data_IF_615159513599
#
_entry.id   IF_615159513599
#
_cell.length_a   1.000
_cell.length_b   1.000
_cell.length_c   1.000
_cell.angle_alpha   90.00
_cell.angle_beta   90.00
_cell.angle_gamma   90.00
#
_symmetry.space_group_name_H-M   'P 1'
#
loop_
_entity.id
_entity.type
_entity.pdbx_description
1 polymer ?
#
# COMPACT_ATOMS: atom_id res chain seq x y z
N UNK A 1 -56.32 21.05 -2.51
CA UNK A 1 -56.26 21.53 -0.79
C UNK A 1 -55.64 20.15 -0.42
N UNK A 2 -53.91 19.46 -0.48
CA UNK A 2 -53.20 20.37 0.48
C UNK A 2 -52.71 19.68 1.42
N UNK A 3 -51.55 19.23 1.77
CA UNK A 3 -50.73 19.71 2.81
C UNK A 3 -51.84 18.63 4.27
N UNK A 4 -50.67 17.99 5.15
CA UNK A 4 -49.47 18.02 5.13
C UNK A 4 -48.68 16.95 5.67
N UNK A 5 -47.57 16.40 5.68
CA UNK A 5 -46.49 15.23 6.06
C UNK A 5 -46.87 15.69 7.34
N UNK A 6 -46.12 14.58 8.42
CA UNK A 6 -45.28 14.40 9.01
C UNK A 6 -44.76 13.33 9.44
N UNK A 7 -43.56 12.77 8.60
CA UNK A 7 -42.41 12.90 9.69
C UNK A 7 -41.81 11.43 9.71
N UNK A 8 -41.01 11.27 8.94
CA UNK A 8 -39.09 11.64 9.23
C UNK A 8 -38.83 10.33 9.90
N UNK A 9 -39.09 9.47 9.70
CA UNK A 9 -37.94 7.61 9.74
C UNK A 9 -36.37 8.19 8.89
N UNK A 10 -35.74 8.98 9.65
CA UNK A 10 -33.99 8.61 9.90
C UNK A 10 -33.46 8.10 11.36
N UNK A 11 -33.68 6.70 11.32
CA UNK A 11 -32.97 6.43 12.25
C UNK A 11 -31.68 6.42 11.91
N UNK A 12 -31.19 7.13 12.65
CA UNK A 12 -29.53 7.54 12.73
C UNK A 12 -28.46 6.92 12.21
N UNK A 13 -27.90 6.87 10.98
CA UNK A 13 -26.89 6.23 10.69
C UNK A 13 -25.68 6.53 11.60
N UNK A 14 -25.69 5.71 12.78
CA UNK A 14 -24.54 5.52 13.44
C UNK A 14 -23.47 5.50 13.15
N UNK A 15 -22.58 6.52 12.45
CA UNK A 15 -21.53 6.34 11.89
C UNK A 15 -20.08 6.65 12.85
N UNK A 16 -20.17 5.28 13.18
CA UNK A 16 -18.94 5.19 14.47
C UNK A 16 -18.03 5.77 14.56
N UNK A 17 -17.95 6.04 15.59
CA UNK A 17 -16.30 7.48 16.23
C UNK A 17 -15.27 6.66 15.27
N UNK A 18 -14.74 7.80 14.73
CA UNK A 18 -13.62 7.85 13.89
C UNK A 18 -12.26 7.20 14.32
N UNK A 19 -12.03 6.53 13.84
CA UNK A 19 -9.95 5.85 13.79
C UNK A 19 -9.94 6.62 13.99
N UNK A 20 -9.02 7.14 15.27
CA UNK A 20 -8.15 8.62 15.07
C UNK A 20 -6.63 8.07 14.09
N UNK A 21 -7.11 8.25 12.71
CA UNK A 21 -5.88 8.97 11.88
C UNK A 21 -4.59 9.73 12.13
N UNK A 22 -4.01 9.15 12.66
CA UNK A 22 -2.49 9.98 12.62
C UNK A 22 -1.90 10.30 11.66
N UNK A 23 -1.94 11.04 11.04
CA UNK A 23 -0.71 11.57 9.60
C UNK A 23 0.39 10.88 9.92
N UNK A 24 1.36 10.02 9.15
CA UNK A 24 2.08 10.08 9.41
C UNK A 24 3.25 11.09 8.24
N UNK A 25 4.30 11.59 8.42
CA UNK A 25 5.46 12.58 7.69
C UNK A 25 6.58 11.80 7.80
N UNK A 26 7.52 12.19 6.96
CA UNK A 26 8.78 12.00 6.53
C UNK A 26 9.73 12.05 7.50
N UNK A 27 9.23 12.79 8.63
CA UNK A 27 10.16 13.24 10.13
C UNK A 27 9.69 11.75 10.57
N UNK A 28 8.63 11.41 11.17
CA UNK A 28 8.24 10.62 11.59
C UNK A 28 8.01 9.24 11.12
N UNK A 29 8.03 8.55 9.96
CA UNK A 29 7.99 7.73 9.28
C UNK A 29 8.19 6.32 10.12
N UNK A 30 9.30 5.89 10.71
CA UNK A 30 9.84 5.63 11.90
C UNK A 30 8.62 4.64 12.62
N UNK A 31 7.41 5.62 12.69
CA UNK A 31 6.18 4.70 13.36
C UNK A 31 5.91 3.53 12.58
N UNK A 32 5.79 4.06 11.43
CA UNK A 32 5.09 3.12 10.50
C UNK A 32 6.20 1.24 10.21
N UNK A 33 5.48 0.76 10.91
CA UNK A 33 6.28 -0.44 10.42
C UNK A 33 5.77 -1.66 9.75
N UNK A 34 6.62 -2.54 9.24
CA UNK A 34 6.34 -3.65 8.53
C UNK A 34 5.57 -4.72 8.74
N UNK A 35 5.22 -5.75 8.03
CA UNK A 35 5.86 -6.03 6.54
C UNK A 35 5.25 -4.99 5.53
N UNK A 36 6.03 -4.48 4.56
CA UNK A 36 5.72 -3.83 3.57
C UNK A 36 5.92 -4.62 2.22
N UNK A 37 4.95 -4.16 1.76
CA UNK A 37 4.74 -4.70 0.07
C UNK A 37 4.39 -4.11 -1.02
N UNK A 38 4.89 -4.35 -2.40
CA UNK A 38 5.45 -3.94 -3.56
C UNK A 38 3.97 -4.26 -4.13
N UNK A 39 3.15 -4.07 -5.03
CA UNK A 39 2.38 -4.40 -5.90
C UNK A 39 3.02 -3.87 -7.34
N UNK A 40 3.03 -5.09 -7.96
CA UNK A 40 3.91 -5.02 -9.17
C UNK A 40 3.88 -6.33 -10.30
N UNK A 41 3.47 -5.87 -11.40
CA UNK A 41 3.48 -7.09 -13.19
C UNK A 41 4.37 -7.65 -13.04
N UNK A 42 6.10 -6.97 -12.93
CA UNK A 42 7.23 -7.45 -12.71
C UNK A 42 6.64 -9.03 -11.95
N UNK A 43 7.68 -9.77 -13.13
CA UNK A 43 7.80 -10.85 -12.52
C UNK A 43 9.48 -10.84 -11.78
N UNK A 44 9.53 -10.88 -10.79
CA UNK A 44 10.59 -10.82 -9.73
C UNK A 44 10.51 -12.24 -8.71
N UNK A 45 11.85 -12.66 -8.58
CA UNK A 45 12.42 -13.71 -7.31
C UNK A 45 12.51 -13.06 -6.47
N UNK A 46 12.87 -14.10 -5.06
CA UNK A 46 13.30 -13.96 -3.72
C UNK A 46 14.62 -13.21 -3.79
N UNK A 47 15.02 -12.14 -3.06
CA UNK A 47 16.48 -11.53 -3.40
C UNK A 47 17.10 -11.07 -4.48
N UNK A 48 15.65 -10.49 -5.64
CA UNK A 48 15.65 -9.53 -6.40
C UNK A 48 15.84 -8.14 -5.84
N UNK A 49 16.57 -7.43 -6.28
CA UNK A 49 16.52 -5.99 -5.93
C UNK A 49 15.71 -4.81 -6.84
N UNK A 50 14.86 -4.16 -5.81
CA UNK A 50 14.06 -3.13 -6.12
C UNK A 50 14.75 -1.91 -6.32
N UNK A 51 15.16 -1.43 -7.23
CA UNK A 51 15.77 0.19 -7.79
C UNK A 51 14.55 0.85 -8.62
N UNK A 52 15.09 2.40 -8.21
CA UNK A 52 14.48 3.31 -9.08
C UNK A 52 14.61 3.37 -10.50
N UNK A 53 14.35 4.18 -11.52
CA UNK A 53 14.63 4.47 -12.90
C UNK A 53 13.62 3.36 -13.73
N UNK A 54 12.97 2.73 -13.45
CA UNK A 54 11.66 1.95 -13.69
C UNK A 54 10.84 2.28 -14.49
N UNK A 55 10.25 2.74 -15.70
CA UNK A 55 9.27 2.61 -16.21
C UNK A 55 7.68 2.27 -15.63
N UNK A 56 6.74 3.68 -15.60
CA UNK A 56 5.70 3.66 -15.38
C UNK A 56 4.61 2.91 -15.51
N UNK A 57 4.17 2.41 -14.16
CA UNK A 57 2.85 1.82 -14.69
C UNK A 57 1.51 2.23 -15.37
N UNK A 58 1.88 3.64 -14.86
CA UNK A 58 0.37 3.84 -15.13
C UNK A 58 0.59 5.04 -16.37
N UNK A 59 2.05 5.67 -16.81
CA UNK A 59 2.16 6.51 -17.83
C UNK A 59 3.02 6.59 -18.53
N UNK A 60 3.05 5.81 -19.95
CA UNK A 60 3.78 5.33 -20.74
C UNK A 60 4.91 6.54 -21.09
N UNK A 61 5.97 5.89 -21.12
CA UNK A 61 7.47 6.36 -21.12
C UNK A 61 7.66 7.09 -19.88
N UNK A 62 7.09 7.65 -18.48
CA UNK A 62 7.72 8.13 -17.84
C UNK A 62 8.64 7.13 -17.10
N UNK A 63 9.60 7.71 -16.44
CA UNK A 63 10.58 6.96 -15.59
C UNK A 63 10.53 7.48 -14.27
N UNK A 64 10.49 6.37 -13.36
CA UNK A 64 10.04 6.65 -11.69
C UNK A 64 11.15 7.00 -11.23
N UNK A 65 11.31 7.61 -10.32
CA UNK A 65 12.25 7.75 -9.29
C UNK A 65 12.35 7.45 -8.41
N UNK A 66 11.30 6.79 -7.65
CA UNK A 66 10.59 6.34 -6.61
C UNK A 66 10.48 4.69 -6.95
N UNK A 67 10.52 3.94 -5.77
CA UNK A 67 9.64 2.50 -5.88
C UNK A 67 8.82 2.59 -4.64
N UNK A 68 7.87 2.40 -5.10
CA UNK A 68 6.50 2.15 -4.09
C UNK A 68 5.94 0.95 -3.31
N UNK A 69 5.53 1.25 -2.06
CA UNK A 69 5.28 -0.19 -1.07
C UNK A 69 4.79 0.54 -0.09
N UNK A 70 3.94 -0.17 0.47
CA UNK A 70 2.77 -0.41 1.46
C UNK A 70 2.71 -1.11 2.65
N UNK A 71 2.47 -0.94 3.90
CA UNK A 71 2.23 -1.37 4.84
C UNK A 71 1.10 -2.37 4.73
N UNK A 72 0.10 -1.98 3.98
CA UNK A 72 -1.05 -2.57 3.92
C UNK A 72 -1.44 -3.58 2.49
N UNK A 73 -1.23 -5.10 2.49
CA UNK A 73 -1.22 -6.16 1.85
C UNK A 73 -2.44 -5.55 0.86
N UNK A 74 -3.77 -5.30 0.84
CA UNK A 74 -4.97 -5.37 0.32
C UNK A 74 -4.56 -3.62 -0.97
N UNK A 75 -3.50 -2.68 -0.22
CA UNK A 75 -3.28 -1.85 -1.39
C UNK A 75 -2.59 -2.19 -2.00
N UNK A 76 -1.35 -3.56 -1.73
CA UNK A 76 -0.33 -3.80 -2.77
C UNK A 76 -0.72 -4.58 -3.76
N UNK A 77 -1.79 -5.26 -3.47
CA UNK A 77 -2.67 -6.09 -4.07
C UNK A 77 -3.07 -5.46 -5.43
N UNK A 78 -4.16 -4.55 -4.89
CA UNK A 78 -4.47 -3.30 -5.72
C UNK A 78 -3.72 -2.63 -7.32
N UNK A 79 -2.62 -1.86 -6.58
CA UNK A 79 -1.44 -1.23 -6.99
C UNK A 79 -0.65 -2.30 -8.40
N UNK A 80 -1.12 -3.92 -8.15
CA UNK A 80 -0.51 -4.90 -8.76
C UNK A 80 -1.25 -4.92 -9.62
N UNK A 81 -3.00 -5.31 -9.42
CA UNK A 81 -4.04 -5.72 -10.72
C UNK A 81 -3.76 -4.60 -11.44
N UNK A 82 -3.98 -2.87 -11.10
CA UNK A 82 -4.22 -2.27 -11.92
C UNK A 82 -2.61 -2.16 -13.04
N UNK A 83 -1.80 -2.28 -12.36
CA UNK A 83 -0.10 -2.42 -13.43
C UNK A 83 -0.44 -3.25 -14.40
N UNK A 84 -1.16 -4.45 -14.16
CA UNK A 84 -1.69 -5.56 -15.12
C UNK A 84 -2.77 -5.23 -15.98
N UNK A 85 -3.90 -4.43 -15.60
CA UNK A 85 -4.72 -4.30 -15.96
C UNK A 85 -3.95 -3.05 -17.60
N UNK A 86 -3.62 -1.95 -17.09
CA UNK A 86 -2.91 -0.78 -17.64
C UNK A 86 -1.93 -1.76 -18.60
N UNK A 87 -1.47 -3.07 -19.00
CA UNK A 87 -0.43 -3.71 -19.57
C UNK A 87 -0.87 -4.36 -20.59
N UNK A 88 -2.22 -4.59 -20.48
CA UNK A 88 -3.01 -5.06 -21.45
C UNK A 88 -2.66 -6.38 -22.16
N UNK A 89 -1.88 -7.26 -21.42
CA UNK A 89 -2.01 -8.37 -21.07
C UNK A 89 -2.69 -9.23 -19.88
N UNK A 90 -3.04 -10.53 -20.01
CA UNK A 90 -3.07 -11.43 -18.70
C UNK A 90 -1.71 -12.13 -18.35
N UNK A 91 -1.53 -11.73 -17.01
CA UNK A 91 -0.63 -11.88 -16.33
C UNK A 91 -0.85 -12.41 -15.31
N UNK A 92 -0.42 -13.41 -14.42
CA UNK A 92 -0.97 -13.74 -12.66
C UNK A 92 0.00 -12.85 -12.21
N UNK A 93 0.12 -12.02 -11.21
CA UNK A 93 0.38 -11.23 -10.41
C UNK A 93 0.11 -11.59 -8.79
N UNK A 94 1.25 -11.68 -7.68
CA UNK A 94 1.07 -11.49 -6.02
C UNK A 94 1.86 -9.94 -5.61
N UNK A 95 1.45 -9.61 -4.87
CA UNK A 95 1.81 -8.74 -4.11
C UNK A 95 3.05 -9.46 -3.25
N UNK A 96 4.50 -9.11 -3.56
CA UNK A 96 5.70 -9.20 -2.75
C UNK A 96 6.01 -8.58 -1.87
N UNK A 97 6.49 -9.08 -0.26
CA UNK A 97 6.88 -8.61 0.35
C UNK A 97 8.37 -7.89 0.44
N UNK A 98 8.70 -6.93 0.76
CA UNK A 98 9.62 -5.82 0.75
C UNK A 98 10.45 -5.49 2.05
N UNK A 99 11.63 -5.46 2.32
CA UNK A 99 12.67 -5.01 3.37
C UNK A 99 13.21 -3.76 3.04
N UNK A 100 12.30 -2.68 3.66
CA UNK A 100 13.35 -1.26 3.68
C UNK A 100 14.27 -0.83 3.99
N UNK A 101 15.52 -0.51 2.96
CA UNK A 101 16.48 -0.31 3.46
C UNK A 101 16.69 1.42 3.87
N UNK A 102 18.00 0.83 5.56
CA UNK A 102 17.89 2.51 6.11
C UNK A 102 18.97 3.47 5.55
N UNK A 103 18.75 2.77 3.85
CA UNK A 103 19.84 4.27 3.15
C UNK A 103 20.45 3.52 1.64
N UNK A 104 19.29 2.54 0.95
CA UNK A 104 20.21 1.68 -0.62
C UNK A 104 18.63 1.21 -0.92
N UNK A 105 18.89 0.20 -2.21
CA UNK A 105 18.13 -0.49 -2.81
C UNK A 105 17.35 -1.43 -1.81
N UNK A 106 15.88 -1.48 -2.09
CA UNK A 106 15.15 -2.28 -1.44
C UNK A 106 15.23 -3.92 -1.77
N UNK A 107 15.39 -4.77 -0.91
CA UNK A 107 15.08 -6.26 -1.15
C UNK A 107 13.70 -6.69 -1.13
N UNK A 108 13.41 -8.34 -1.78
CA UNK A 108 12.24 -8.36 -2.02
C UNK A 108 11.85 -10.17 -0.90
N UNK A 109 11.58 -10.11 -0.19
CA UNK A 109 11.23 -11.19 0.36
C UNK A 109 9.89 -12.07 0.67
N UNK A 110 9.53 -13.42 0.79
CA UNK A 110 8.45 -14.13 0.64
C UNK A 110 7.69 -13.89 1.08
N UNK A 111 6.36 -13.95 0.84
CA UNK A 111 4.91 -13.31 1.47
C UNK A 111 4.40 -14.20 2.55
N UNK A 112 4.91 -14.37 4.03
CA UNK A 112 4.60 -14.47 5.20
C UNK A 112 3.44 -13.24 6.02
N UNK A 113 2.31 -13.58 5.53
CA UNK A 113 0.89 -13.24 6.35
C UNK A 113 1.16 -13.58 7.90
N UNK A 114 1.85 -13.27 8.91
CA UNK A 114 1.58 -13.54 10.31
C UNK A 114 1.07 -12.08 11.05
N UNK A 115 -0.45 -12.88 11.69
CA UNK A 115 -0.97 -11.76 12.70
C UNK A 115 0.48 -11.89 13.72
N UNK A 116 0.59 -10.11 13.94
CA UNK A 116 1.73 -10.10 15.01
C UNK A 116 0.82 -8.75 15.91
N UNK A 117 0.66 -9.13 16.98
CA UNK A 117 0.47 -8.40 17.87
C UNK A 117 1.89 -7.24 18.23
N UNK A 118 1.74 -5.70 17.87
CA UNK A 118 2.20 -5.29 17.89
C UNK A 118 3.40 -4.71 19.28
N UNK A 119 4.54 -5.32 19.43
CA UNK A 119 5.49 -4.29 20.50
C UNK A 119 6.17 -3.38 19.73
N UNK A 120 6.82 -2.47 20.87
CA UNK A 120 7.08 -1.25 20.26
C UNK A 120 8.14 -0.74 19.90
N UNK A 121 8.76 -2.00 19.36
CA UNK A 121 10.36 -1.73 19.08
C UNK A 121 10.84 -2.26 17.54
N UNK A 122 9.91 -1.40 16.21
CA UNK A 122 10.99 -1.64 14.92
C UNK A 122 11.21 -0.36 14.41
N UNK A 123 12.71 -0.39 14.46
CA UNK A 123 13.45 0.58 14.33
C UNK A 123 13.55 1.64 12.61
N UNK A 124 13.55 3.12 12.90
CA UNK A 124 13.81 3.87 12.12
C UNK A 124 13.89 3.94 10.47
N UNK A 125 13.15 4.57 10.27
CA UNK A 125 12.90 5.08 8.14
C UNK A 125 13.83 6.05 8.25
N UNK A 126 15.10 6.37 7.68
CA UNK A 126 16.13 7.20 7.76
C UNK A 126 16.33 8.29 6.29
N UNK A 127 17.05 9.40 6.49
CA UNK A 127 17.08 10.62 5.93
C UNK A 127 17.35 10.29 4.44
#
# INVERSE_FOLDING_TARGET
MGEELHGGGDEDDEDGAGSGYVAVTVHDCSRVVGPFFHGTRSVLEVGDELVAGRVSNFRPGRVMNHVYFTALLETAVWGAELAVALAGKPMTMRPLAVEPPTGGPLAVGPLAVRRRTVRPDARTCTR
#
